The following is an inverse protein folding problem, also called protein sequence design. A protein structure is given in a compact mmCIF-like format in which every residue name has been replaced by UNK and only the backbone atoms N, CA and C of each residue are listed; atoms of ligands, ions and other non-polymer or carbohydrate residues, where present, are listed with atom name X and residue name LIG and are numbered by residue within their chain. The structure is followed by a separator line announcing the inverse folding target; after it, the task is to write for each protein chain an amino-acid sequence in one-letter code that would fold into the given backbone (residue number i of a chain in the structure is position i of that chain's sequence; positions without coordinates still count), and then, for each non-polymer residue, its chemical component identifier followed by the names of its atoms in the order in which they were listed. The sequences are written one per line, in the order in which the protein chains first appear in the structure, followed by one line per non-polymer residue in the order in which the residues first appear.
data_IF_164858541372
#
_entry.id   IF_164858541372
#
_cell.length_a   1.000
_cell.length_b   1.000
_cell.length_c   1.000
_cell.angle_alpha   90.00
_cell.angle_beta   90.00
_cell.angle_gamma   90.00
#
_symmetry.space_group_name_H-M   'P 1'
#
loop_
_entity.id
_entity.type
_entity.pdbx_description
1 polymer ?
#
# COMPACT_ATOMS: atom_id res chain seq x y z
N UNK A 1 -16.84 -19.33 -18.40
CA UNK A 1 -15.88 -19.60 -17.65
C UNK A 1 -14.58 -18.74 -17.43
N UNK A 2 -14.11 -19.91 -18.80
CA UNK A 2 -12.68 -19.21 -19.03
C UNK A 2 -11.86 -17.60 -19.37
N UNK A 3 -13.07 -16.95 -19.91
CA UNK A 3 -12.90 -15.11 -19.99
C UNK A 3 -12.61 -14.48 -18.55
N UNK A 4 -13.36 -15.20 -17.52
CA UNK A 4 -13.75 -14.57 -16.28
C UNK A 4 -12.38 -14.98 -15.05
N UNK A 5 -11.68 -16.06 -15.79
CA UNK A 5 -10.45 -16.55 -15.23
C UNK A 5 -9.09 -15.99 -15.39
N UNK A 6 -9.33 -15.61 -17.05
CA UNK A 6 -8.01 -15.03 -17.35
C UNK A 6 -8.11 -13.18 -16.93
N UNK A 7 -9.60 -12.85 -17.06
CA UNK A 7 -9.15 -11.52 -15.67
C UNK A 7 -8.88 -11.50 -14.87
N UNK A 8 -9.37 -12.41 -14.10
CA UNK A 8 -8.97 -12.56 -12.42
C UNK A 8 -7.31 -12.75 -12.33
N UNK A 9 -6.98 -13.33 -13.71
CA UNK A 9 -4.77 -13.40 -13.68
C UNK A 9 -4.48 -12.33 -13.47
N UNK A 10 -5.19 -11.49 -14.55
CA UNK A 10 -4.83 -10.12 -15.23
C UNK A 10 -4.39 -9.49 -13.99
N UNK A 11 -5.47 -9.04 -13.30
CA UNK A 11 -6.11 -8.28 -12.04
C UNK A 11 -5.15 -8.74 -11.05
N UNK A 12 -4.94 -9.75 -10.62
CA UNK A 12 -3.89 -10.75 -9.63
C UNK A 12 -2.51 -9.94 -10.19
N UNK A 13 -1.95 -10.22 -11.81
CA UNK A 13 -0.73 -9.73 -11.66
C UNK A 13 -0.38 -8.44 -11.80
N UNK A 14 -1.07 -7.49 -12.01
CA UNK A 14 -1.79 -6.00 -11.84
C UNK A 14 -1.62 -5.56 -10.49
N UNK A 15 -2.06 -6.20 -9.99
CA UNK A 15 -2.56 -6.56 -7.95
C UNK A 15 -1.41 -6.25 -7.70
N UNK A 16 -0.19 -7.42 -7.51
CA UNK A 16 0.89 -8.18 -7.71
C UNK A 16 2.24 -7.29 -7.60
N UNK A 17 2.01 -6.50 -8.94
CA UNK A 17 2.88 -5.31 -9.20
C UNK A 17 2.80 -4.28 -8.34
N UNK A 18 1.97 -3.85 -8.34
CA UNK A 18 1.19 -2.44 -7.19
C UNK A 18 1.45 -2.65 -5.72
N UNK A 19 1.88 -3.81 -5.69
CA UNK A 19 1.87 -4.44 -4.01
C UNK A 19 3.23 -4.09 -4.17
N UNK A 20 3.92 -4.78 -5.16
CA UNK A 20 5.66 -4.86 -4.92
C UNK A 20 6.20 -3.48 -5.45
N UNK A 21 5.29 -2.64 -5.83
CA UNK A 21 6.40 -1.51 -5.77
C UNK A 21 5.88 -0.69 -4.70
N UNK A 22 4.65 -0.60 -4.14
CA UNK A 22 4.24 0.38 -3.30
C UNK A 22 5.42 -0.49 -1.62
N UNK A 23 5.94 -1.51 -1.70
CA UNK A 23 7.18 -2.20 -0.67
C UNK A 23 8.08 -1.15 -0.75
N UNK A 24 8.81 -0.69 -2.48
CA UNK A 24 9.92 -0.30 -2.72
C UNK A 24 9.44 1.19 -2.14
N UNK A 25 8.65 2.25 -2.69
CA UNK A 25 8.21 3.39 -2.35
C UNK A 25 8.53 3.47 -0.80
N UNK A 26 7.53 2.52 0.24
CA UNK A 26 7.75 2.40 1.40
C UNK A 26 8.81 2.78 2.18
N UNK A 27 9.77 1.35 1.47
CA UNK A 27 10.81 1.33 1.79
C UNK A 27 11.77 2.60 1.76
N UNK A 28 11.76 3.19 0.99
CA UNK A 28 12.42 4.11 0.15
C UNK A 28 12.04 5.31 0.86
N UNK A 29 10.48 5.53 1.53
CA UNK A 29 10.21 6.76 2.18
C UNK A 29 10.89 6.93 4.29
N UNK A 30 10.93 5.20 4.14
CA UNK A 30 11.42 5.36 5.06
C UNK A 30 12.48 5.39 5.73
N UNK A 31 13.67 5.15 4.53
CA UNK A 31 15.05 5.46 4.79
C UNK A 31 15.77 6.80 4.32
N UNK A 32 14.85 7.58 3.62
CA UNK A 32 14.28 9.08 3.55
C UNK A 32 14.42 9.98 4.97
N UNK A 33 13.10 9.26 5.56
CA UNK A 33 12.85 10.22 6.74
C UNK A 33 14.27 9.48 7.85
N UNK A 34 14.82 8.52 7.80
CA UNK A 34 15.56 8.05 8.83
C UNK A 34 16.69 8.72 8.47
N UNK A 35 17.37 9.22 7.31
CA UNK A 35 18.27 10.14 6.87
C UNK A 35 18.53 11.63 7.49
N UNK A 36 17.14 12.17 7.85
CA UNK A 36 17.14 13.44 8.50
C UNK A 36 17.10 13.54 9.72
N UNK A 37 17.41 12.31 10.37
CA UNK A 37 17.46 12.19 12.25
C UNK A 37 16.33 12.16 12.29
N UNK A 38 15.07 12.71 11.75
CA UNK A 38 13.63 13.23 12.61
C UNK A 38 13.18 12.71 13.85
N UNK A 39 13.68 10.91 13.68
CA UNK A 39 12.94 10.24 14.73
C UNK A 39 13.76 10.41 16.12
N UNK A 40 14.62 11.00 16.17
CA UNK A 40 15.67 11.25 17.25
C UNK A 40 14.74 12.27 18.41
N UNK A 41 13.92 13.06 18.11
CA UNK A 41 13.20 13.82 19.07
C UNK A 41 12.07 13.89 19.47
N UNK A 42 11.06 12.66 19.54
CA UNK A 42 9.56 12.68 20.37
C UNK A 42 9.02 11.04 20.11
N UNK A 43 8.39 11.19 21.04
CA UNK A 43 7.73 9.43 20.83
C UNK A 43 6.67 9.33 19.72
N UNK A 44 5.97 10.84 19.35
CA UNK A 44 4.91 10.62 18.10
C UNK A 44 5.66 11.01 16.84
N UNK A 45 7.10 11.12 16.70
CA UNK A 45 7.61 11.18 15.90
C UNK A 45 8.38 9.15 14.99
N UNK A 46 8.58 8.80 16.27
CA UNK A 46 9.14 7.74 16.26
C UNK A 46 8.03 6.88 15.61
N UNK A 47 6.66 6.54 16.21
CA UNK A 47 5.60 5.98 15.73
C UNK A 47 5.27 6.28 14.09
N UNK A 48 5.20 7.39 14.38
CA UNK A 48 5.22 8.16 12.41
C UNK A 48 5.96 7.26 11.70
N UNK A 49 7.32 7.69 11.96
CA UNK A 49 8.41 6.42 11.04
C UNK A 49 8.15 5.22 10.72
N UNK A 50 7.61 4.41 11.89
CA UNK A 50 7.52 2.92 12.11
C UNK A 50 6.35 3.07 10.95
N UNK A 51 5.47 3.93 10.45
CA UNK A 51 4.33 3.75 9.47
C UNK A 51 5.02 3.04 8.12
N UNK A 52 5.68 4.11 7.23
CA UNK A 52 6.75 3.29 6.25
C UNK A 52 6.80 2.01 6.18
N UNK A 53 7.51 1.74 7.17
CA UNK A 53 8.04 0.21 7.28
C UNK A 53 7.26 -0.62 7.76
N UNK A 54 6.04 -0.18 8.15
CA UNK A 54 4.75 -1.05 8.19
C UNK A 54 4.26 -1.24 6.84
N UNK A 55 3.64 -0.56 6.54
CA UNK A 55 3.44 0.11 5.02
C UNK A 55 4.19 -1.09 4.01
N UNK A 56 5.55 -1.07 4.21
CA UNK A 56 5.76 -2.13 3.24
C UNK A 56 6.08 -3.58 4.09
N UNK A 57 6.02 -3.97 4.75
CA UNK A 57 5.39 -5.23 5.60
C UNK A 57 4.29 -5.66 5.34
N UNK A 58 2.82 -5.22 5.44
CA UNK A 58 2.12 -5.01 5.21
C UNK A 58 1.51 -5.32 3.90
N UNK A 59 2.10 -4.82 2.65
CA UNK A 59 2.25 -4.39 1.09
C UNK A 59 2.44 -6.23 0.90
N UNK A 60 3.44 -6.49 1.18
CA UNK A 60 4.54 -7.87 1.22
C UNK A 60 3.66 -8.84 1.62
N UNK A 61 2.70 -8.69 3.08
CA UNK A 61 1.93 -10.04 3.21
C UNK A 61 0.66 -10.36 2.01
N UNK A 62 0.03 -9.23 2.24
CA UNK A 62 -1.14 -8.74 1.23
C UNK A 62 -0.59 -10.12 -0.10
N UNK A 63 0.63 -9.39 -1.14
CA UNK A 63 1.14 -9.57 -2.23
C UNK A 63 1.23 -11.09 -2.02
N UNK A 64 1.65 -11.84 -1.06
CA UNK A 64 1.37 -13.21 -0.66
C UNK A 64 -0.12 -13.90 -0.49
N UNK A 65 -0.52 -13.09 0.12
CA UNK A 65 -2.94 -13.59 0.02
C UNK A 65 -3.26 -13.42 -1.18
N UNK A 66 -2.37 -12.73 -2.34
CA UNK A 66 -3.28 -12.36 -3.83
C UNK A 66 -2.40 -13.41 -4.10
N UNK A 67 -1.59 -13.90 -4.09
CA UNK A 67 -0.46 -15.10 -4.83
C UNK A 67 -1.13 -16.36 -4.59
N UNK A 68 -1.71 -17.00 -3.21
CA UNK A 68 -2.15 -17.69 -2.87
C UNK A 68 -3.98 -17.61 -2.95
N UNK A 69 -4.64 -16.39 -3.68
CA UNK A 69 -5.28 -16.14 -3.71
C UNK A 69 -6.44 -16.44 -2.85
N UNK A 70 -6.01 -15.72 -1.52
CA UNK A 70 -7.38 -15.86 -0.29
C UNK A 70 -7.96 -14.27 0.01
N UNK A 71 -9.43 -14.69 -0.22
CA UNK A 71 -10.51 -13.94 0.39
C UNK A 71 -9.62 -12.68 1.26
N UNK A 72 -9.09 -13.24 2.17
CA UNK A 72 -8.52 -11.91 3.46
C UNK A 72 -7.67 -10.81 2.53
N UNK A 73 -7.02 -11.16 1.51
CA UNK A 73 -6.21 -10.20 0.70
C UNK A 73 -7.27 -8.73 0.68
N UNK A 74 -8.55 -8.74 0.03
CA UNK A 74 -9.06 -7.47 0.13
C UNK A 74 -9.48 -7.00 0.96
N UNK A 75 -9.71 -7.72 2.21
CA UNK A 75 -9.71 -6.62 3.55
C UNK A 75 -8.74 -6.35 4.34
N UNK A 76 -7.54 -7.07 4.06
CA UNK A 76 -6.48 -6.65 4.54
C UNK A 76 -5.51 -5.34 3.27
N UNK A 77 -5.54 -5.53 2.20
CA UNK A 77 -5.56 -4.69 1.38
C UNK A 77 -6.34 -3.28 1.44
N UNK A 78 -7.83 -3.25 1.34
CA UNK A 78 -8.41 -1.95 1.83
C UNK A 78 -8.03 -1.38 3.49
N UNK A 79 -8.13 -1.99 4.13
CA UNK A 79 -7.38 -1.74 6.07
C UNK A 79 -6.02 -0.52 5.64
N UNK A 80 -4.93 -1.21 5.00
CA UNK A 80 -3.83 -0.69 4.66
C UNK A 80 -3.94 0.13 3.91
N UNK A 81 -4.64 0.41 3.03
CA UNK A 81 -4.78 1.67 1.56
C UNK A 81 -5.20 2.86 2.93
N UNK A 82 -6.45 2.34 3.46
CA UNK A 82 -7.23 3.53 4.06
C UNK A 82 -6.26 4.38 4.72
N UNK A 83 -5.34 3.46 5.78
CA UNK A 83 -4.61 3.79 7.11
C UNK A 83 -3.23 4.19 6.48
N UNK A 84 -2.94 4.06 5.04
CA UNK A 84 -1.58 4.59 4.40
C UNK A 84 -2.16 6.10 4.22
N UNK A 85 -3.33 6.25 3.41
CA UNK A 85 -3.71 7.62 3.03
C UNK A 85 -4.02 8.26 3.35
N UNK A 86 -4.36 7.93 5.02
CA UNK A 86 -4.93 8.89 6.26
C UNK A 86 -2.92 9.70 6.86
N UNK A 87 -1.98 8.54 7.43
CA UNK A 87 -0.89 8.99 7.71
C UNK A 87 -0.22 9.81 6.82
N UNK A 88 0.04 9.19 5.50
CA UNK A 88 0.44 10.01 5.05
C UNK A 88 -0.28 11.43 3.98
N UNK A 89 -1.87 11.87 4.96
CA UNK A 89 -2.01 12.93 4.48
C UNK A 89 -1.63 13.59 5.58
N UNK A 90 -1.64 12.80 6.93
CA UNK A 90 -1.31 13.92 8.35
C UNK A 90 0.43 14.26 8.12
N UNK A 91 0.93 13.61 7.41
CA UNK A 91 2.38 13.53 7.08
C UNK A 91 2.62 15.26 6.70
N UNK A 92 2.07 15.32 5.42
CA UNK A 92 2.26 16.25 4.33
C UNK A 92 1.46 17.87 5.33
N UNK A 93 0.10 17.37 5.99
CA UNK A 93 -0.25 18.67 6.44
C UNK A 93 0.84 19.50 7.87
N UNK A 94 0.85 18.15 8.88
CA UNK A 94 1.76 18.56 10.28
C UNK A 94 3.18 18.91 9.64
N UNK A 95 3.70 18.06 8.73
CA UNK A 95 5.10 18.59 8.43
C UNK A 95 5.49 19.30 7.88
N UNK A 96 7.04 20.01 7.27
CA UNK A 96 7.70 20.72 6.43
C UNK A 96 8.71 19.98 6.30
N UNK A 97 8.14 18.85 4.74
CA UNK A 97 8.97 17.84 4.98
C UNK A 97 9.83 18.58 3.10
N UNK A 98 11.20 18.21 3.00
CA UNK A 98 11.83 17.98 1.48
C UNK A 98 10.76 17.69 0.63
N UNK A 99 11.05 18.42 -0.72
CA UNK A 99 10.08 17.80 -1.50
C UNK A 99 10.35 16.56 -2.21
N UNK A 100 11.48 15.80 -2.15
CA UNK A 100 11.25 14.33 -2.74
C UNK A 100 10.65 13.90 -1.65
N UNK A 101 10.17 14.13 -0.59
CA UNK A 101 9.41 13.35 0.65
C UNK A 101 8.10 13.52 0.27
N UNK A 102 7.64 14.51 -0.15
CA UNK A 102 6.29 14.99 -0.95
C UNK A 102 5.91 14.12 -1.24
N UNK A 103 6.72 13.95 -2.38
CA UNK A 103 6.69 12.96 -4.18
C UNK A 103 6.80 12.00 -3.63
N UNK A 104 7.39 11.15 -2.93
CA UNK A 104 7.25 10.02 -2.57
C UNK A 104 6.34 9.70 -1.58
N UNK A 105 5.60 10.32 -0.68
CA UNK A 105 4.25 10.14 -0.02
C UNK A 105 3.07 10.20 -1.19
N UNK A 106 2.68 11.70 -1.59
CA UNK A 106 1.81 11.71 -2.81
C UNK A 106 1.76 10.24 -3.78
N UNK A 107 2.73 9.96 -4.32
CA UNK A 107 3.29 8.46 -4.84
C UNK A 107 2.49 7.24 -4.24
N UNK A 108 2.78 7.26 -3.02
CA UNK A 108 2.18 5.91 -2.15
C UNK A 108 0.80 6.69 -1.84
N UNK A 109 0.19 7.28 -1.68
CA UNK A 109 -1.36 7.77 -1.83
C UNK A 109 -1.63 7.51 -2.68
N UNK A 110 -1.27 7.87 -4.22
CA UNK A 110 -1.97 7.40 -5.46
C UNK A 110 -1.74 5.88 -5.91
N UNK A 111 -1.03 5.44 -5.49
CA UNK A 111 -0.57 3.80 -5.08
C UNK A 111 -1.77 3.08 -4.31
N UNK A 112 -1.88 3.75 -3.51
CA UNK A 112 -2.92 2.79 -2.81
C UNK A 112 -4.22 3.20 -3.27
N UNK A 113 -4.40 4.28 -3.88
CA UNK A 113 -6.04 4.58 -4.33
C UNK A 113 -6.28 3.63 -5.72
N UNK A 114 -4.79 3.29 -6.36
CA UNK A 114 -5.10 2.61 -7.44
C UNK A 114 -5.11 1.42 -7.27
N UNK A 115 -4.30 0.58 -6.22
CA UNK A 115 -4.96 -0.37 -4.91
C UNK A 115 -5.97 -1.07 -4.92
N UNK A 116 -6.57 0.38 -4.13
CA UNK A 116 -8.27 0.05 -3.75
C UNK A 116 -9.03 -0.24 -5.08
N UNK A 117 -8.88 0.42 -6.11
CA UNK A 117 -9.68 -0.01 -7.74
C UNK A 117 -9.44 -1.72 -8.06
N UNK A 118 -8.02 -2.07 -7.79
CA UNK A 118 -7.86 -3.44 -7.95
C UNK A 118 -8.53 -4.37 -7.09
N UNK A 119 -8.63 -3.85 -6.17
CA UNK A 119 -9.34 -5.16 -5.00
C UNK A 119 -10.62 -4.60 -5.12
N UNK A 120 -11.36 -3.63 -5.45
CA UNK A 120 -12.54 -3.72 -5.64
C UNK A 120 -13.07 -5.09 -6.88
N UNK A 121 -12.40 -4.71 -8.49
CA UNK A 121 -12.62 -5.33 -9.34
C UNK A 121 -12.47 -6.79 -9.06
N UNK A 122 -10.83 -7.00 -8.13
CA UNK A 122 -10.64 -8.40 -7.80
C UNK A 122 -11.71 -8.98 -6.80
N UNK A 123 -12.09 -8.19 -5.81
CA UNK A 123 -13.13 -8.93 -5.32
C UNK A 123 -14.92 -9.44 -6.10
N UNK A 124 -15.03 -8.15 -7.58
CA UNK A 124 -16.24 -7.96 -8.02
C UNK A 124 -16.40 -9.90 -8.89
N UNK A 125 -14.91 -9.73 -9.47
CA UNK A 125 -14.61 -10.84 -10.41
C UNK A 125 -14.46 -12.36 -9.46
N UNK A 126 -14.27 -12.23 -8.12
CA UNK A 126 -14.39 -13.60 -7.21
C UNK A 126 -15.84 -13.92 -7.06
N UNK A 127 -16.92 -12.91 -6.91
CA UNK A 127 -17.48 -13.06 -6.45
C UNK A 127 -18.49 -13.63 -7.42
N UNK A 128 -18.43 -13.21 -9.06
CA UNK A 128 -19.05 -13.41 -10.39
C UNK A 128 -18.34 -15.49 -10.47
N UNK A 129 -17.53 -15.40 -9.99
CA UNK A 129 -16.77 -16.79 -10.52
C UNK A 129 -16.99 -17.89 -9.16
N UNK A 130 -17.57 -17.80 -7.79
CA UNK A 130 -17.41 -18.54 -6.90
C UNK A 130 -18.78 -18.19 -5.75
N UNK A 131 -19.77 -17.33 -6.53
CA UNK A 131 -20.60 -16.82 -5.81
C UNK A 131 -21.01 -16.30 -4.39
#
# INVERSE_FOLDING_TARGET
MEGLEKQLSTIRFIGGLLYFVNIFFSASIYTALESLGLAKGSLIFSLLFAVPLWSAVVNGVILGLIIAQLKDAVIYGIMKSVIAIVIYSLYLSFFSLPLYIVDLALTIIGLCVIQLGVLYLYRRIQKKIFG
#
